data_IF_763128124711
#
_entry.id   IF_763128124711
#
_cell.length_a   1.000
_cell.length_b   1.000
_cell.length_c   1.000
_cell.angle_alpha   90.00
_cell.angle_beta   90.00
_cell.angle_gamma   90.00
#
_symmetry.space_group_name_H-M   'P 1'
#
loop_
_entity.id
_entity.type
_entity.pdbx_description
1 polymer ?
#
# COMPACT_ATOMS: atom_id res chain seq x y z
N UNK A 1 21.65 3.98 -32.59
CA UNK A 1 20.62 3.61 -32.27
C UNK A 1 20.38 4.84 -31.36
N UNK A 2 19.88 5.63 -31.85
CA UNK A 2 19.02 7.03 -30.67
C UNK A 2 18.11 6.36 -29.72
N UNK A 3 18.47 5.90 -28.40
CA UNK A 3 16.74 6.22 -27.51
C UNK A 3 17.01 7.60 -27.14
N UNK A 4 15.81 8.15 -27.54
CA UNK A 4 15.09 9.49 -27.09
C UNK A 4 14.15 8.98 -25.99
N UNK A 5 15.02 10.11 -24.85
CA UNK A 5 14.21 10.07 -23.65
C UNK A 5 13.51 10.97 -23.83
N UNK A 6 12.19 10.42 -23.86
CA UNK A 6 10.54 10.74 -23.82
C UNK A 6 10.55 12.24 -22.47
N UNK A 7 10.89 13.36 -22.71
CA UNK A 7 11.24 14.30 -21.89
C UNK A 7 9.54 14.41 -21.28
N UNK A 8 9.40 13.75 -20.08
CA UNK A 8 7.76 13.94 -19.20
C UNK A 8 7.44 15.54 -19.45
N UNK A 9 6.53 15.94 -19.91
CA UNK A 9 6.41 17.22 -20.39
C UNK A 9 5.42 17.10 -18.75
N UNK A 10 6.54 17.84 -17.54
CA UNK A 10 5.66 17.91 -16.48
C UNK A 10 4.41 19.08 -16.24
N UNK A 11 3.02 18.54 -16.62
CA UNK A 11 1.59 19.62 -16.59
C UNK A 11 2.20 19.45 -14.76
N UNK A 12 1.81 20.65 -15.12
CA UNK A 12 1.97 21.80 -13.70
C UNK A 12 0.37 21.54 -12.80
N UNK A 13 -0.31 20.38 -13.24
CA UNK A 13 -1.32 20.78 -12.28
C UNK A 13 -1.26 19.76 -11.23
N UNK A 14 -0.77 20.43 -10.05
CA UNK A 14 -0.49 20.22 -8.74
C UNK A 14 -2.05 19.84 -8.01
N UNK A 15 -2.41 18.07 -7.61
CA UNK A 15 -3.36 18.44 -6.62
C UNK A 15 -2.96 17.78 -5.30
N UNK A 16 -3.65 18.52 -4.69
CA UNK A 16 -3.35 18.43 -3.03
C UNK A 16 -4.58 17.47 -2.25
N UNK A 17 -4.57 16.29 -1.85
CA UNK A 17 -5.24 15.87 -1.29
C UNK A 17 -4.97 14.95 0.13
N UNK A 18 -6.10 14.71 1.13
CA UNK A 18 -5.60 14.76 2.68
C UNK A 18 -6.54 13.14 2.60
N UNK A 19 -5.20 12.44 3.36
CA UNK A 19 -5.80 11.13 3.64
C UNK A 19 -6.21 10.92 4.71
N UNK A 20 -7.13 9.84 5.41
CA UNK A 20 -7.85 9.56 6.77
C UNK A 20 -6.92 9.86 7.79
N UNK A 21 -5.51 9.21 7.63
CA UNK A 21 -4.61 9.54 8.51
C UNK A 21 -3.40 9.51 8.15
N UNK A 22 -2.07 9.66 9.37
CA UNK A 22 -0.58 9.85 8.68
C UNK A 22 -0.26 8.89 7.98
N UNK A 23 0.19 9.25 6.76
CA UNK A 23 0.82 8.05 6.13
C UNK A 23 2.51 7.77 6.37
N UNK A 24 2.73 6.82 6.58
CA UNK A 24 3.98 6.23 6.61
C UNK A 24 4.47 5.91 5.71
N UNK A 25 4.12 5.01 4.73
CA UNK A 25 4.64 4.52 3.29
C UNK A 25 3.84 4.47 2.68
N UNK A 26 4.12 4.73 0.92
CA UNK A 26 2.90 4.59 0.04
C UNK A 26 3.73 3.91 -1.25
N UNK A 27 2.68 3.41 -2.20
CA UNK A 27 3.29 2.84 -3.65
C UNK A 27 2.57 3.06 -4.67
N UNK A 28 2.69 3.69 -5.81
CA UNK A 28 2.06 3.01 -6.76
C UNK A 28 1.70 1.87 -7.56
N UNK A 29 0.58 1.31 -8.23
CA UNK A 29 0.67 -0.18 -8.45
C UNK A 29 1.47 0.21 -10.01
N UNK A 30 1.93 -1.00 -10.43
CA UNK A 30 2.95 -0.90 -12.25
C UNK A 30 1.59 -0.49 -13.10
N UNK A 31 0.60 -1.36 -12.85
CA UNK A 31 0.01 -1.51 -13.91
C UNK A 31 -1.03 -0.11 -14.18
N UNK A 32 -1.94 -0.23 -12.99
CA UNK A 32 -3.23 0.43 -12.46
C UNK A 32 -2.96 1.79 -12.27
N UNK A 33 -3.92 2.39 -12.45
CA UNK A 33 -4.70 3.71 -11.64
C UNK A 33 -4.67 3.85 -9.81
N UNK A 34 -3.99 3.25 -9.43
CA UNK A 34 -3.89 2.81 -7.90
C UNK A 34 -2.66 3.58 -7.24
N UNK A 35 -2.99 4.11 -5.82
CA UNK A 35 -2.24 4.10 -4.81
C UNK A 35 -2.19 3.45 -3.78
N UNK A 36 -1.52 2.63 -3.40
CA UNK A 36 -1.30 2.46 -1.69
C UNK A 36 -1.14 3.08 -0.78
N UNK A 37 -1.01 3.50 0.33
CA UNK A 37 -0.78 4.17 1.48
C UNK A 37 -1.20 3.28 2.89
N UNK A 38 -0.13 3.47 3.92
CA UNK A 38 -0.19 2.88 4.74
C UNK A 38 0.14 3.60 6.44
N UNK A 39 -0.36 3.04 7.40
CA UNK A 39 -0.35 3.87 8.49
C UNK A 39 0.50 3.36 9.82
N UNK A 40 0.75 4.26 10.77
CA UNK A 40 1.34 3.88 12.10
C UNK A 40 0.23 3.30 12.75
N UNK A 41 -1.00 3.02 12.67
CA UNK A 41 -1.94 1.93 13.25
C UNK A 41 -1.98 0.62 12.06
N UNK A 42 -1.26 0.45 11.74
CA UNK A 42 -1.02 -1.15 10.81
C UNK A 42 -2.46 -0.73 10.12
N UNK A 43 -3.52 0.35 9.54
CA UNK A 43 -4.08 0.66 8.51
C UNK A 43 -3.42 0.81 7.26
N UNK A 44 -3.98 0.12 6.20
CA UNK A 44 -3.58 0.00 4.70
C UNK A 44 -4.76 0.71 3.60
N UNK A 45 -4.75 1.24 2.90
CA UNK A 45 -5.26 2.12 2.16
C UNK A 45 -5.44 1.74 0.53
N UNK A 46 -6.09 1.79 -0.36
CA UNK A 46 -5.97 1.21 -1.42
C UNK A 46 -6.93 2.35 -2.30
N UNK A 47 -6.27 3.42 -3.03
CA UNK A 47 -7.25 3.98 -3.87
C UNK A 47 -6.66 4.46 -5.50
N UNK A 48 -8.00 5.01 -6.09
CA UNK A 48 -7.16 5.68 -7.33
C UNK A 48 -6.61 6.82 -7.29
N UNK A 49 -6.21 6.97 -8.51
CA UNK A 49 -5.00 8.20 -8.41
C UNK A 49 -6.13 9.73 -8.23
N UNK A 50 -7.41 9.29 -8.62
CA UNK A 50 -8.20 9.84 -8.42
C UNK A 50 -9.50 10.62 -7.56
N UNK A 51 -8.43 9.81 -6.20
CA UNK A 51 -8.99 9.68 -4.79
C UNK A 51 -10.04 9.18 -4.49
N UNK A 52 -10.81 8.22 -5.26
CA UNK A 52 -11.20 7.72 -4.71
C UNK A 52 -11.45 6.36 -4.55
N UNK A 53 -11.83 5.91 -2.81
CA UNK A 53 -11.02 4.80 -1.94
C UNK A 53 -11.66 3.38 -2.45
N UNK A 54 -10.96 2.51 -2.74
CA UNK A 54 -11.32 1.25 -3.09
C UNK A 54 -11.84 0.33 -1.72
N UNK A 55 -10.87 0.45 -1.08
CA UNK A 55 -10.80 -0.45 0.27
C UNK A 55 -9.74 0.35 1.13
N UNK A 56 -9.82 -0.66 2.38
CA UNK A 56 -9.41 -0.27 3.99
C UNK A 56 -9.45 -1.12 4.38
N UNK A 57 -8.01 -1.41 5.24
CA UNK A 57 -7.97 -3.27 6.02
C UNK A 57 -6.69 -2.91 6.76
N UNK A 58 -7.09 -3.11 7.96
CA UNK A 58 -6.17 -3.18 9.17
C UNK A 58 -5.68 -3.93 9.55
N UNK A 59 -4.27 -3.98 9.13
CA UNK A 59 -3.69 -5.29 9.47
C UNK A 59 -3.32 -5.90 10.76
N UNK A 60 -2.91 -4.65 11.40
CA UNK A 60 -2.93 -5.15 13.21
C UNK A 60 -3.77 -6.10 13.74
N UNK A 61 -5.33 -6.02 13.05
CA UNK A 61 -6.43 -7.21 13.47
C UNK A 61 -6.28 -8.22 13.01
N UNK A 62 -5.14 -8.50 12.18
CA UNK A 62 -5.13 -9.81 11.14
C UNK A 62 -4.02 -10.36 12.28
N UNK A 63 -4.76 -11.94 12.91
CA UNK A 63 -3.12 -12.90 13.71
C UNK A 63 -2.31 -13.38 12.70
N UNK A 64 -0.72 -13.17 12.94
CA UNK A 64 -0.24 -13.51 12.03
C UNK A 64 -0.16 -15.14 12.81
N UNK A 65 0.33 -16.30 11.90
CA UNK A 65 0.35 -17.44 12.36
C UNK A 65 1.45 -17.12 13.98
N UNK A 66 1.29 -17.71 14.79
CA UNK A 66 2.05 -17.71 16.15
C UNK A 66 2.23 -16.72 16.48
N UNK A 67 1.86 -15.26 16.81
CA UNK A 67 2.00 -14.15 17.21
C UNK A 67 0.32 -13.97 17.56
N UNK A 68 0.60 -13.18 18.66
CA UNK A 68 -0.36 -12.25 18.91
C UNK A 68 -0.46 -10.72 18.53
N UNK A 69 -1.82 -10.74 18.83
CA UNK A 69 -1.75 -9.06 17.81
C UNK A 69 -1.87 -8.47 18.98
N UNK A 70 -0.29 -7.65 18.45
CA UNK A 70 -0.25 -5.98 19.39
C UNK A 70 -1.18 -5.21 19.01
N UNK A 71 -1.50 -4.40 19.76
CA UNK A 71 -2.30 -2.79 19.27
C UNK A 71 -2.01 -2.00 18.66
N UNK A 72 -0.89 -1.95 18.22
CA UNK A 72 -0.28 -0.98 17.03
C UNK A 72 0.82 -2.09 16.24
N UNK A 73 0.53 -1.93 14.85
CA UNK A 73 1.93 -2.56 13.95
C UNK A 73 1.72 -1.68 12.82
N UNK A 74 2.74 -0.82 13.10
CA UNK A 74 3.48 0.53 11.76
C UNK A 74 3.55 -0.01 10.08
N UNK A 75 2.93 0.12 9.29
CA UNK A 75 3.39 -0.04 8.28
C UNK A 75 4.34 0.68 7.80
N UNK A 76 5.71 0.00 8.20
CA UNK A 76 6.72 0.49 7.32
C UNK A 76 7.15 0.64 5.49
N UNK A 77 6.98 -0.44 5.56
CA UNK A 77 7.09 -0.74 3.93
C UNK A 77 6.20 -0.95 3.29
N UNK A 78 5.74 -0.64 1.95
CA UNK A 78 4.05 -1.21 0.76
C UNK A 78 5.06 -0.79 0.03
N UNK A 79 4.47 -2.26 -0.92
CA UNK A 79 4.89 -2.97 -2.53
C UNK A 79 4.10 -3.38 -2.91
N UNK A 80 3.78 -2.69 -4.33
CA UNK A 80 3.04 -4.14 -4.75
C UNK A 80 3.61 -5.01 -5.74
N UNK A 81 3.35 -6.49 -6.28
CA UNK A 81 3.83 -7.20 -6.82
C UNK A 81 3.71 -7.29 -8.21
N UNK A 82 4.39 -7.15 -8.61
CA UNK A 82 4.69 -6.90 -10.33
C UNK A 82 4.08 -6.89 -11.45
N UNK A 83 3.18 -8.18 -11.11
CA UNK A 83 1.80 -8.10 -11.61
C UNK A 83 0.86 -7.44 -11.34
N UNK A 84 0.75 -6.87 -10.28
CA UNK A 84 -0.43 -5.50 -9.79
C UNK A 84 -1.72 -6.77 -8.83
N UNK A 85 -1.22 -7.76 -8.46
CA UNK A 85 -1.96 -8.63 -8.02
C UNK A 85 -2.33 -8.50 -6.28
N UNK A 86 -0.85 -8.12 -5.80
CA UNK A 86 -0.96 -8.70 -4.36
C UNK A 86 -0.04 -7.26 -3.81
N UNK A 87 -0.14 -6.69 -2.54
CA UNK A 87 0.40 -6.14 -1.74
C UNK A 87 1.01 -6.50 -0.83
N UNK A 88 2.26 -6.70 -0.47
CA UNK A 88 3.30 -6.73 0.34
C UNK A 88 3.74 -5.42 1.66
N UNK A 89 2.86 -5.64 2.41
CA UNK A 89 2.92 -4.81 3.58
C UNK A 89 4.16 -5.47 5.24
N UNK A 90 5.04 -4.36 4.93
CA UNK A 90 5.87 -4.99 5.97
C UNK A 90 5.87 -3.99 7.16
N UNK A 91 5.49 -4.66 8.57
CA UNK A 91 4.84 -3.82 9.83
C UNK A 91 6.46 -3.77 10.58
N UNK A 92 6.66 -2.70 11.87
CA UNK A 92 7.36 -2.79 13.15
C UNK A 92 7.45 -4.32 13.51
N UNK A 93 6.40 -4.72 13.74
CA UNK A 93 6.52 -5.85 14.34
C UNK A 93 7.52 -7.21 13.41
N UNK A 94 7.75 -7.04 12.31
CA UNK A 94 8.45 -8.04 12.00
C UNK A 94 7.68 -8.78 11.12
N UNK A 95 6.66 -8.71 10.84
CA UNK A 95 5.72 -9.33 9.78
C UNK A 95 5.55 -8.60 8.82
N UNK A 96 5.56 -9.81 7.71
CA UNK A 96 5.06 -8.99 6.14
C UNK A 96 3.65 -9.92 5.69
N UNK A 97 2.66 -8.79 5.91
CA UNK A 97 1.14 -9.36 5.26
C UNK A 97 1.34 -8.80 3.71
N UNK A 98 0.77 -9.94 3.17
CA UNK A 98 0.63 -10.17 1.31
C UNK A 98 -0.86 -10.21 1.57
N UNK A 99 -1.17 -8.68 1.11
CA UNK A 99 -2.78 -8.70 0.55
C UNK A 99 -3.56 -8.71 -0.61
N UNK A 100 -4.09 -9.28 -1.05
CA UNK A 100 -5.02 -8.73 -2.47
C UNK A 100 -5.62 -8.03 -2.53
N UNK A 101 -5.02 -6.96 -3.87
CA UNK A 101 -5.27 -6.17 -4.52
C UNK A 101 -6.84 -5.79 -4.82
N UNK A 102 -7.49 -6.64 -5.03
CA UNK A 102 -9.33 -6.44 -5.65
C UNK A 102 -10.08 -6.73 -4.15
N UNK A 103 -9.62 -7.44 -3.75
CA UNK A 103 -10.15 -8.15 -2.20
C UNK A 103 -9.93 -6.99 -1.09
N UNK A 104 -9.11 -6.15 -1.11
CA UNK A 104 -8.30 -6.21 0.27
C UNK A 104 -7.82 -6.92 1.29
N UNK A 105 -8.26 -8.07 1.34
CA UNK A 105 -7.87 -9.10 2.05
C UNK A 105 -5.98 -9.70 2.35
N UNK A 106 -6.41 -10.04 3.52
CA UNK A 106 -4.73 -10.51 3.65
C UNK A 106 -5.19 -12.14 3.66
N UNK A 107 -3.92 -12.26 2.77
CA UNK A 107 -3.91 -13.68 2.24
C UNK A 107 -2.77 -14.92 2.69
N UNK A 108 -1.92 -14.03 3.43
CA UNK A 108 -0.28 -14.75 3.79
C UNK A 108 -0.48 -13.72 4.99
N UNK A 109 0.47 -13.92 6.25
CA UNK A 109 0.83 -13.26 6.95
C UNK A 109 2.35 -14.12 7.83
N UNK A 110 3.62 -13.57 6.96
CA UNK A 110 4.81 -14.07 7.39
C UNK A 110 5.89 -13.35 8.16
N UNK A 111 6.71 -14.26 9.27
CA UNK A 111 7.37 -13.55 9.92
C UNK A 111 9.27 -13.90 9.34
#
# INVERSE_FOLDING_TARGET
MDFSIIKAEVINSRRTFRAPFKITSMCFSPHNDLIAMGSKSGDIMLKRTTWKMIWKTNVSMVPAVGTECKSDSTVSALHFSPDGRFIAAATDTGIIHILDVEAGKVRYSVK
#
